data_IF_674941402909
#
_entry.id   IF_674941402909
#
_cell.length_a   1.000
_cell.length_b   1.000
_cell.length_c   1.000
_cell.angle_alpha   90.00
_cell.angle_beta   90.00
_cell.angle_gamma   90.00
#
_symmetry.space_group_name_H-M   'P 1'
#
loop_
_entity.id
_entity.type
_entity.pdbx_description
1 polymer ?
#
# COMPACT_ATOMS: atom_id res chain seq x y z
N UNK A 1 0.68 -3.93 4.79
CA UNK A 1 -0.28 -2.85 5.01
C UNK A 1 -1.70 -2.97 4.59
N UNK A 2 -2.55 -3.33 5.37
CA UNK A 2 -4.08 -3.17 4.95
C UNK A 2 -4.39 -1.84 4.71
N UNK A 3 -5.23 -1.51 3.69
CA UNK A 3 -5.32 -0.24 3.06
C UNK A 3 -6.58 -0.09 3.48
N UNK A 4 -7.73 -1.27 2.60
CA UNK A 4 -9.20 -0.97 2.69
C UNK A 4 -9.42 -2.60 2.89
N UNK A 5 -10.58 -2.62 3.79
CA UNK A 5 -11.48 -3.81 3.67
C UNK A 5 -13.07 -3.18 3.13
N UNK A 6 -12.98 -3.42 2.09
CA UNK A 6 -14.51 -3.12 1.51
C UNK A 6 -15.62 -3.80 0.45
N UNK A 7 -16.92 -3.88 1.16
CA UNK A 7 -18.03 -4.36 0.44
C UNK A 7 -17.92 -3.60 -1.17
N UNK A 8 -17.66 -2.51 -0.69
CA UNK A 8 -18.38 -1.89 -1.97
C UNK A 8 -17.02 -1.72 -2.72
N UNK A 9 -17.30 -1.51 -4.35
CA UNK A 9 -15.72 -1.08 -5.17
C UNK A 9 -14.68 -0.08 -5.36
N UNK A 10 -13.78 -0.67 -5.67
CA UNK A 10 -12.40 0.07 -5.43
C UNK A 10 -12.36 0.88 -6.92
N UNK A 11 -11.91 2.06 -6.64
CA UNK A 11 -11.22 2.46 -7.72
C UNK A 11 -9.35 2.44 -7.93
N UNK A 12 -9.08 2.00 -9.53
CA UNK A 12 -7.72 1.74 -9.38
C UNK A 12 -7.45 2.64 -10.55
N UNK A 13 -6.25 3.28 -10.03
CA UNK A 13 -5.60 3.64 -10.93
C UNK A 13 -3.80 3.41 -11.11
N UNK A 14 -3.24 3.30 -12.47
CA UNK A 14 -1.71 2.94 -13.03
C UNK A 14 -1.90 3.62 -13.57
N UNK A 15 -0.77 5.12 -14.06
CA UNK A 15 -0.42 5.56 -15.22
C UNK A 15 0.74 4.34 -15.84
N UNK A 16 0.71 3.99 -17.06
CA UNK A 16 1.74 3.44 -17.42
C UNK A 16 1.47 2.39 -17.75
N UNK A 17 3.01 1.53 -18.17
CA UNK A 17 3.09 -0.08 -17.96
C UNK A 17 2.69 -0.81 -16.41
N UNK A 18 1.71 -1.83 -16.24
CA UNK A 18 1.12 -2.58 -15.50
C UNK A 18 1.68 -4.18 -15.63
N UNK A 19 1.87 -5.16 -14.70
CA UNK A 19 1.62 -6.46 -15.09
C UNK A 19 0.48 -6.55 -13.58
N UNK A 20 -0.20 -7.30 -13.61
CA UNK A 20 -1.28 -8.49 -12.44
C UNK A 20 -0.44 -9.57 -12.75
N UNK A 21 -0.30 -10.02 -11.24
CA UNK A 21 0.57 -11.17 -11.37
C UNK A 21 -0.28 -12.57 -9.91
N UNK A 22 -0.93 -13.34 -10.21
CA UNK A 22 -0.26 -13.98 -8.94
C UNK A 22 0.77 -14.36 -8.02
N UNK A 23 -0.11 -14.00 -6.78
CA UNK A 23 1.34 -13.57 -5.79
C UNK A 23 1.60 -15.43 -4.95
N UNK A 24 0.80 -16.52 -5.43
CA UNK A 24 0.92 -17.55 -5.08
C UNK A 24 2.28 -18.82 -6.59
N UNK A 25 1.62 -18.37 -7.10
CA UNK A 25 2.73 -19.42 -8.41
C UNK A 25 3.34 -18.24 -8.79
N UNK A 26 3.42 -16.39 -8.44
CA UNK A 26 4.67 -16.01 -9.32
C UNK A 26 4.12 -15.78 -11.02
N UNK A 27 3.06 -16.62 -11.62
CA UNK A 27 2.76 -16.77 -12.88
C UNK A 27 2.15 -15.23 -13.38
N UNK A 28 2.64 -14.23 -14.24
CA UNK A 28 2.11 -13.18 -15.01
C UNK A 28 0.78 -13.82 -15.92
N UNK A 29 -0.47 -12.83 -14.66
CA UNK A 29 -1.66 -12.93 -15.61
C UNK A 29 -2.14 -12.33 -16.64
N UNK A 30 -1.59 -10.85 -16.71
CA UNK A 30 -2.17 -9.98 -17.42
C UNK A 30 -1.04 -8.68 -17.34
N UNK A 31 -0.56 -8.03 -18.70
CA UNK A 31 0.37 -7.21 -18.51
C UNK A 31 -0.24 -6.34 -19.80
N UNK A 32 -0.48 -5.01 -19.61
CA UNK A 32 -1.27 -3.78 -20.16
C UNK A 32 -0.73 -2.83 -19.93
N UNK A 33 -1.08 -1.40 -20.00
CA UNK A 33 -0.64 -0.19 -20.55
C UNK A 33 -2.32 0.61 -19.59
N UNK A 34 -2.03 1.71 -18.75
CA UNK A 34 -2.90 2.96 -18.17
C UNK A 34 -4.37 1.97 -18.02
N UNK A 35 -4.37 1.98 -16.41
CA UNK A 35 -5.46 1.54 -15.81
C UNK A 35 -5.80 2.95 -15.16
N UNK A 36 -6.93 3.54 -15.62
CA UNK A 36 -7.16 5.16 -15.41
C UNK A 36 -8.95 4.63 -14.47
N UNK A 37 -9.36 5.13 -13.64
CA UNK A 37 -10.55 4.90 -12.55
C UNK A 37 -11.30 3.93 -12.81
N UNK A 38 -10.18 2.80 -12.64
CA UNK A 38 -11.08 1.45 -13.59
C UNK A 38 -11.76 0.73 -11.38
N UNK A 39 -12.48 0.52 -12.21
CA UNK A 39 -13.65 -0.03 -10.56
C UNK A 39 -13.07 -1.95 -10.49
N UNK A 40 -12.58 -2.07 -9.58
CA UNK A 40 -12.17 -3.31 -8.65
C UNK A 40 -13.44 -3.74 -8.24
N UNK A 41 -13.75 -4.73 -8.54
CA UNK A 41 -15.42 -5.29 -7.93
C UNK A 41 -15.37 -6.84 -8.09
N UNK A 42 -16.24 -7.08 -6.76
CA UNK A 42 -16.37 -8.98 -7.40
C UNK A 42 -17.89 -9.05 -8.34
N UNK A 43 -17.61 -9.81 -9.18
CA UNK A 43 -19.50 -10.45 -10.04
C UNK A 43 -19.02 -11.90 -10.34
N UNK A 44 -19.49 -12.68 -10.11
CA UNK A 44 -20.14 -14.10 -9.78
C UNK A 44 -19.35 -15.21 -9.28
N UNK A 45 -18.71 -14.30 -8.15
CA UNK A 45 -17.68 -14.90 -7.25
C UNK A 45 -16.36 -14.57 -7.44
N UNK A 46 -16.08 -13.89 -8.56
CA UNK A 46 -15.04 -13.64 -9.30
C UNK A 46 -14.54 -12.34 -8.86
N UNK A 47 -13.27 -11.86 -8.84
CA UNK A 47 -12.39 -10.89 -9.02
C UNK A 47 -12.21 -10.06 -10.26
N UNK A 48 -12.63 -9.12 -10.53
CA UNK A 48 -13.14 -8.35 -11.60
C UNK A 48 -12.15 -7.07 -11.58
N UNK A 49 -11.49 -6.64 -12.86
CA UNK A 49 -11.00 -5.79 -13.16
C UNK A 49 -10.66 -4.62 -14.55
N UNK A 50 -11.05 -4.32 -14.88
CA UNK A 50 -11.32 -4.19 -16.18
C UNK A 50 -11.79 -4.73 -17.68
N UNK A 51 -13.15 -5.34 -16.78
CA UNK A 51 -13.75 -6.70 -17.59
C UNK A 51 -12.88 -8.18 -17.27
N UNK A 52 -12.09 -8.10 -16.88
CA UNK A 52 -11.16 -9.14 -17.04
C UNK A 52 -11.56 -9.83 -15.48
N UNK A 53 -11.92 -11.30 -15.70
CA UNK A 53 -11.38 -12.11 -14.30
C UNK A 53 -10.25 -12.55 -13.95
N UNK A 54 -10.17 -12.52 -12.33
CA UNK A 54 -8.80 -13.31 -11.71
C UNK A 54 -9.41 -14.00 -10.88
N UNK A 55 -8.14 -14.59 -10.28
CA UNK A 55 -8.44 -15.36 -9.14
C UNK A 55 -8.86 -14.67 -7.56
N UNK A 56 -9.03 -15.22 -6.67
CA UNK A 56 -9.39 -14.50 -5.37
C UNK A 56 -7.97 -13.79 -4.66
N UNK A 57 -6.70 -13.54 -5.54
CA UNK A 57 -5.85 -12.82 -5.52
C UNK A 57 -4.79 -12.51 -6.42
N UNK A 58 -4.65 -11.23 -6.15
CA UNK A 58 -3.73 -11.08 -7.32
C UNK A 58 -2.74 -9.74 -6.47
N UNK A 59 -1.49 -9.48 -7.65
CA UNK A 59 -1.18 -8.58 -7.21
C UNK A 59 -0.60 -7.44 -8.24
N UNK A 60 -0.96 -5.95 -8.04
CA UNK A 60 -0.78 -4.99 -9.17
C UNK A 60 0.43 -4.47 -8.79
N UNK A 61 1.07 -4.77 -10.45
CA UNK A 61 2.78 -4.27 -9.79
C UNK A 61 2.73 -2.98 -10.80
N UNK A 62 3.01 -1.85 -10.85
CA UNK A 62 3.40 -1.18 -11.92
C UNK A 62 5.09 -0.85 -12.41
N UNK A 63 5.08 -0.80 -13.56
CA UNK A 63 6.56 -1.30 -14.12
C UNK A 63 7.17 0.13 -14.85
N UNK A 64 6.63 1.08 -15.00
CA UNK A 64 6.53 2.45 -15.45
C UNK A 64 6.60 3.35 -14.57
N UNK A 65 5.47 3.43 -13.29
CA UNK A 65 5.12 4.40 -12.57
C UNK A 65 5.47 4.14 -11.18
N UNK A 66 6.33 4.91 -10.04
CA UNK A 66 6.40 4.63 -8.94
C UNK A 66 5.03 4.38 -8.25
N UNK A 67 3.93 4.58 -8.49
CA UNK A 67 2.69 5.08 -7.44
C UNK A 67 1.73 4.10 -8.55
N UNK A 68 0.81 3.54 -7.44
CA UNK A 68 -1.09 3.13 -8.06
C UNK A 68 -1.36 4.16 -7.18
N UNK A 69 -2.51 4.34 -7.72
CA UNK A 69 -3.78 5.16 -7.01
C UNK A 69 -4.99 4.09 -6.95
N UNK A 70 -4.71 4.13 -5.26
CA UNK A 70 -6.31 3.44 -5.18
C UNK A 70 -7.40 4.52 -4.50
N UNK A 71 -8.80 4.98 -5.04
CA UNK A 71 -9.40 5.95 -4.40
C UNK A 71 -8.58 7.32 -4.87
N UNK A 72 -8.61 8.03 -3.99
CA UNK A 72 -8.30 8.95 -4.02
C UNK A 72 -7.22 9.21 -3.39
N UNK A 73 -6.05 8.33 -3.10
CA UNK A 73 -4.73 8.03 -2.43
C UNK A 73 -3.57 7.52 -3.72
N UNK A 74 -2.14 7.78 -3.23
CA UNK A 74 -1.27 7.49 -4.20
C UNK A 74 -0.41 6.29 -3.35
N UNK A 75 -0.35 5.04 -3.88
CA UNK A 75 0.68 4.17 -2.92
C UNK A 75 1.99 3.92 -3.85
N UNK A 76 2.91 3.73 -3.04
CA UNK A 76 4.15 2.89 -3.52
C UNK A 76 4.25 1.93 -3.57
N UNK A 77 4.79 0.74 -4.44
CA UNK A 77 5.13 -0.82 -4.49
C UNK A 77 4.08 -1.72 -4.91
N UNK A 78 3.82 -2.43 -4.07
CA UNK A 78 2.99 -3.49 -4.59
C UNK A 78 1.29 -3.53 -4.30
N UNK A 79 0.74 -3.69 -4.95
CA UNK A 79 -1.09 -3.72 -4.05
C UNK A 79 -0.98 -5.30 -4.51
N UNK A 80 -1.50 -5.84 -3.52
CA UNK A 80 -2.18 -7.15 -3.38
C UNK A 80 -3.48 -6.77 -3.29
N UNK A 81 -4.71 -7.65 -3.97
CA UNK A 81 -6.11 -7.88 -3.67
C UNK A 81 -6.52 -8.99 -3.36
N UNK A 82 -7.15 -9.11 -2.25
CA UNK A 82 -7.62 -10.03 -2.59
C UNK A 82 -9.41 -10.13 -2.00
N UNK A 83 -9.78 -11.44 -2.80
CA UNK A 83 -11.43 -11.22 -2.25
C UNK A 83 -11.42 -12.36 -1.10
N UNK A 84 -12.37 -11.84 0.09
CA UNK A 84 -12.59 -12.31 0.95
C UNK A 84 -13.29 -13.27 0.86
N UNK A 85 -13.84 -14.54 1.74
CA UNK A 85 -15.02 -15.44 2.03
C UNK A 85 -16.06 -14.96 2.68
N UNK A 86 -16.37 -13.46 3.12
CA UNK A 86 -17.94 -12.58 2.85
C UNK A 86 -17.92 -12.08 1.30
N UNK A 87 -17.61 -11.95 0.57
CA UNK A 87 -17.41 -11.44 -0.62
C UNK A 87 -16.90 -9.52 -0.58
N UNK A 88 -15.73 -9.85 0.17
CA UNK A 88 -15.55 -8.09 0.58
C UNK A 88 -13.94 -8.30 -0.07
N UNK A 89 -13.33 -7.40 -0.14
CA UNK A 89 -12.05 -6.84 -1.43
C UNK A 89 -10.90 -6.28 0.24
N UNK A 90 -10.31 -7.51 0.41
CA UNK A 90 -9.09 -6.76 0.59
C UNK A 90 -8.16 -5.75 0.19
N UNK A 91 -7.64 -4.92 0.18
CA UNK A 91 -6.33 -4.42 -0.48
C UNK A 91 -5.20 -4.07 1.01
N UNK A 92 -3.78 -4.31 0.23
CA UNK A 92 -3.05 -4.70 1.27
C UNK A 92 -1.56 -4.42 0.09
N UNK A 93 -1.35 -3.09 0.82
CA UNK A 93 0.09 -2.32 0.19
C UNK A 93 1.41 -2.88 1.22
N UNK A 94 2.38 -3.84 0.14
CA UNK A 94 3.63 -4.17 0.61
C UNK A 94 4.31 -3.24 -0.39
N UNK A 95 5.46 -2.70 1.02
CA UNK A 95 6.28 -1.76 0.23
C UNK A 95 7.93 -1.86 1.35
N UNK A 96 8.77 -1.34 1.49
CA UNK A 96 9.51 -1.44 1.94
C UNK A 96 9.75 -0.69 3.24
N UNK A 97 10.35 -0.93 4.68
CA UNK A 97 9.73 -0.21 5.68
C UNK A 97 9.76 1.40 5.86
N UNK A 98 11.09 1.91 5.11
CA UNK A 98 11.50 3.19 4.63
C UNK A 98 10.82 3.61 3.77
N UNK A 99 10.05 3.33 2.72
CA UNK A 99 8.61 4.15 2.11
C UNK A 99 7.30 3.65 2.72
N UNK A 100 7.18 3.04 3.39
CA UNK A 100 6.04 3.16 4.92
C UNK A 100 6.20 4.54 5.67
N UNK A 101 7.77 4.58 6.14
CA UNK A 101 7.85 5.62 7.04
C UNK A 101 7.67 7.41 6.31
N UNK A 102 7.95 7.40 4.84
CA UNK A 102 7.57 8.61 4.28
C UNK A 102 6.53 8.89 4.53
N UNK A 103 5.48 8.41 4.11
CA UNK A 103 3.88 8.26 4.03
C UNK A 103 3.38 8.54 5.88
N UNK A 104 4.17 7.55 6.88
CA UNK A 104 4.06 8.16 8.32
C UNK A 104 4.39 9.15 8.74
N UNK A 105 5.62 10.08 8.88
CA UNK A 105 6.18 10.37 9.67
C UNK A 105 5.80 11.84 9.67
N UNK A 106 5.06 12.62 8.85
CA UNK A 106 4.58 14.13 8.71
C UNK A 106 2.99 13.77 9.22
N UNK A 107 2.64 12.49 9.37
CA UNK A 107 1.16 12.69 9.82
C UNK A 107 1.35 11.97 11.52
N UNK A 108 2.55 12.20 12.30
CA UNK A 108 2.44 12.19 13.60
C UNK A 108 3.68 13.28 14.26
N UNK A 109 3.87 14.49 13.30
CA UNK A 109 4.49 15.25 13.53
C UNK A 109 4.24 17.13 13.07
N UNK A 110 4.53 17.83 13.69
CA UNK A 110 4.20 18.97 12.77
C UNK A 110 5.68 19.11 11.86
N UNK A 111 5.36 19.87 10.88
CA UNK A 111 6.56 20.40 9.71
C UNK A 111 7.05 21.04 10.50
N UNK A 112 7.35 21.88 11.46
CA UNK A 112 8.45 23.12 11.97
C UNK A 112 9.33 22.67 13.13
N UNK A 113 8.57 21.44 13.14
CA UNK A 113 9.69 20.46 14.14
C UNK A 113 11.15 20.26 13.54
N UNK A 114 11.83 20.33 14.78
CA UNK A 114 13.89 20.25 14.74
C UNK A 114 14.28 19.24 13.51
N UNK A 115 15.16 19.48 12.84
CA UNK A 115 15.40 17.79 12.28
C UNK A 115 16.04 17.15 12.93
N UNK A 116 16.74 17.23 14.14
CA UNK A 116 16.72 16.21 15.05
C UNK A 116 15.50 15.56 15.95
N UNK A 117 14.54 16.27 15.72
CA UNK A 117 13.25 15.69 16.80
C UNK A 117 12.43 14.86 15.18
N UNK A 118 12.55 15.24 13.87
CA UNK A 118 12.19 14.28 13.31
C UNK A 118 13.08 12.75 12.87
N UNK A 119 14.21 13.39 12.97
CA UNK A 119 15.36 11.86 13.33
C UNK A 119 14.78 10.67 14.09
N UNK A 120 14.70 11.25 15.52
CA UNK A 120 14.24 10.77 16.63
C UNK A 120 12.92 10.38 16.30
N UNK A 121 11.94 10.69 15.67
CA UNK A 121 10.98 10.35 15.31
C UNK A 121 10.46 9.43 14.31
N UNK A 122 11.76 9.46 13.23
CA UNK A 122 11.80 8.53 12.28
C UNK A 122 12.11 6.98 13.13
N UNK A 123 13.40 6.66 13.62
CA UNK A 123 13.98 6.06 14.38
C UNK A 123 12.58 5.53 15.14
N UNK A 124 11.73 6.08 16.13
CA UNK A 124 10.53 5.33 16.95
C UNK A 124 9.72 4.78 16.22
N UNK A 125 9.12 5.61 14.94
CA UNK A 125 8.24 4.75 14.12
C UNK A 125 8.69 3.48 13.18
N UNK A 126 9.86 3.59 12.99
CA UNK A 126 10.90 2.29 12.39
C UNK A 126 10.62 1.24 13.11
N UNK A 127 10.90 1.47 14.40
CA UNK A 127 10.93 0.85 15.61
C UNK A 127 9.31 -0.37 15.99
N UNK A 128 8.79 0.60 16.18
CA UNK A 128 7.16 0.29 15.73
C UNK A 128 6.87 -0.57 14.90
N UNK A 129 7.10 -0.32 13.43
CA UNK A 129 6.80 -0.51 12.19
C UNK A 129 7.89 -2.24 11.97
N UNK A 130 8.93 -2.41 12.75
CA UNK A 130 9.68 -3.47 12.54
C UNK A 130 9.02 -4.83 13.87
N UNK A 131 8.67 -4.33 14.99
CA UNK A 131 8.16 -4.86 15.89
C UNK A 131 7.04 -5.31 15.46
N UNK A 132 5.92 -4.48 14.71
CA UNK A 132 4.55 -5.34 14.26
C UNK A 132 4.88 -6.08 13.28
N UNK A 133 5.75 -6.09 12.34
CA UNK A 133 6.27 -7.46 11.39
C UNK A 133 6.60 -8.19 12.22
N UNK A 134 7.45 -8.10 13.04
CA UNK A 134 7.69 -9.22 14.08
C UNK A 134 6.69 -9.91 14.44
N UNK A 135 5.51 -9.20 15.18
CA UNK A 135 4.48 -9.94 16.02
C UNK A 135 2.98 -10.23 15.32
N UNK A 136 2.84 -10.06 14.13
CA UNK A 136 1.84 -10.38 13.35
C UNK A 136 2.09 -11.55 12.16
N UNK A 137 2.86 -12.65 12.91
CA UNK A 137 3.01 -13.53 12.17
C UNK A 137 1.95 -14.16 11.09
N UNK A 138 0.76 -14.10 12.24
CA UNK A 138 -0.65 -15.37 11.69
C UNK A 138 -1.42 -13.72 10.20
N UNK A 139 -1.50 -12.86 10.37
CA UNK A 139 -2.00 -12.31 9.36
C UNK A 139 -1.41 -12.09 7.78
N UNK A 140 -1.68 -11.98 6.86
CA UNK A 140 -1.83 -11.44 5.36
C UNK A 140 -1.30 -10.49 5.41
N UNK A 141 -0.94 -9.37 6.09
CA UNK A 141 -0.26 -8.13 6.59
C UNK A 141 0.52 -7.95 8.15
N UNK A 142 1.10 -6.73 8.15
CA UNK A 142 1.65 -6.36 9.11
C UNK A 142 1.53 -5.06 9.71
N UNK A 143 0.86 -4.60 9.62
CA UNK A 143 0.17 -3.02 9.68
C UNK A 143 -1.06 -2.60 9.18
N UNK A 144 -1.99 -2.14 10.02
CA UNK A 144 -3.09 -1.03 9.91
C UNK A 144 -2.49 0.26 9.60
N UNK A 145 -4.09 1.05 8.44
CA UNK A 145 -3.49 2.25 8.54
C UNK A 145 -4.48 3.44 9.53
N UNK A 146 -5.37 2.57 10.46
CA UNK A 146 -5.66 3.18 11.18
C UNK A 146 -5.82 3.94 12.73
N UNK A 147 -6.29 4.10 13.33
CA UNK A 147 -6.18 4.33 14.99
C UNK A 147 -5.19 3.43 15.69
N UNK A 148 -5.50 2.39 15.31
CA UNK A 148 -4.96 1.30 16.31
C UNK A 148 -3.44 0.82 15.67
N UNK A 149 -3.08 1.76 14.63
CA UNK A 149 -1.39 1.38 14.51
C UNK A 149 -1.22 3.25 14.14
N UNK A 150 0.07 3.36 13.60
CA UNK A 150 0.86 4.96 13.02
C UNK A 150 -0.20 4.98 11.53
N UNK A 151 -0.49 6.50 11.47
CA UNK A 151 -1.49 6.82 10.33
C UNK A 151 -0.78 6.82 9.27
N UNK A 152 -1.05 6.12 8.41
CA UNK A 152 -0.18 6.12 7.19
C UNK A 152 -1.11 7.16 5.91
N UNK A 153 -0.59 7.55 5.68
CA UNK A 153 -1.29 8.90 4.39
C UNK A 153 -0.55 8.53 2.84
N UNK A 154 -0.10 7.38 2.80
CA UNK A 154 0.04 7.15 1.07
C UNK A 154 1.73 8.25 0.56
N UNK A 155 1.71 8.20 -0.35
CA UNK A 155 2.61 9.36 -0.90
C UNK A 155 1.91 10.58 -0.91
N UNK A 156 0.78 10.71 -1.32
CA UNK A 156 0.22 12.51 -0.48
C UNK A 156 0.52 12.96 0.86
N UNK A 157 1.02 11.81 1.45
CA UNK A 157 1.90 12.21 2.80
C UNK A 157 3.30 12.68 3.05
N UNK A 158 3.88 12.47 1.85
CA UNK A 158 5.30 12.61 1.93
C UNK A 158 5.48 13.54 2.13
N UNK A 159 6.89 14.49 2.61
CA UNK A 159 7.43 15.72 2.83
C UNK A 159 8.73 15.33 2.75
N UNK A 160 9.63 16.29 1.76
CA UNK A 160 11.13 16.68 1.90
C UNK A 160 11.94 15.76 2.88
N UNK A 161 11.23 17.03 3.68
CA UNK A 161 12.22 17.21 5.40
C UNK A 161 11.87 15.87 5.95
N UNK A 162 10.87 15.43 6.02
CA UNK A 162 10.76 13.77 6.97
C UNK A 162 11.36 12.96 6.16
N UNK A 163 11.05 12.72 4.86
CA UNK A 163 11.89 11.84 3.58
C UNK A 163 13.57 11.74 4.25
N UNK A 164 13.97 13.20 3.84
CA UNK A 164 15.12 13.48 4.29
C UNK A 164 15.79 12.76 5.67
N UNK A 165 14.96 12.81 7.05
CA UNK A 165 15.15 12.54 8.25
C UNK A 165 15.14 10.92 8.44
N UNK A 166 14.14 10.05 7.38
CA UNK A 166 13.98 8.92 7.65
C UNK A 166 15.21 8.30 6.59
N UNK A 167 15.62 9.12 5.67
CA UNK A 167 16.67 8.38 5.23
C UNK A 167 18.26 8.43 5.89
N UNK A 168 18.26 9.80 6.49
CA UNK A 168 19.14 9.64 7.79
C UNK A 168 19.55 9.07 8.65
N UNK A 169 18.42 8.48 8.97
CA UNK A 169 18.51 7.78 10.36
C UNK A 169 18.32 5.93 9.68
N UNK A 170 18.64 5.63 8.54
CA UNK A 170 18.23 4.21 8.01
C UNK A 170 19.28 3.23 8.48
N UNK A 171 18.64 1.51 8.99
CA UNK A 171 19.35 1.37 9.89
C UNK A 171 17.93 0.12 10.18
#
# INVERSE_FOLDING_TARGET
MLIARSADPVTVSIQGQYLVRDPKTDKKLAVSKDLIGVRLYIQNDQLKLAGVSFPDRIELHSLSSKNIKINDRFYRGILSVIRNSDNSISIINTLSVDHYLYGVLMKEVGEWWPAEALKAQAVAARTYAMYQIKTQVNQSFDVYTNQFSQMYGGVNSENPRGNTAVNDTRG
#
